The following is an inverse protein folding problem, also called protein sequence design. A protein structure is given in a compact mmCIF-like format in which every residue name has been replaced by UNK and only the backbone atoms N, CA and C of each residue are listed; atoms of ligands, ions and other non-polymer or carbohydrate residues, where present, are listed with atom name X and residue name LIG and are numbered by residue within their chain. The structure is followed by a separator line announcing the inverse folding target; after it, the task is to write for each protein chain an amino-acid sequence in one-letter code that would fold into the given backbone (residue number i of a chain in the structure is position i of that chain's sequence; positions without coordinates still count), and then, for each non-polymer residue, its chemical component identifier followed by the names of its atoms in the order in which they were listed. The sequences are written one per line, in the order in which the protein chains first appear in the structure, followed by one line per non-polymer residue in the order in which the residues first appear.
data_IF_048939892739
#
_entry.id   IF_048939892739
#
_cell.length_a   1.000
_cell.length_b   1.000
_cell.length_c   1.000
_cell.angle_alpha   90.00
_cell.angle_beta   90.00
_cell.angle_gamma   90.00
#
_symmetry.space_group_name_H-M   'P 1'
#
loop_
_entity.id
_entity.type
_entity.pdbx_description
1 polymer ?
#
# COMPACT_ATOMS: atom_id res chain seq x y z
N UNK A 1 41.12 11.11 30.03
CA UNK A 1 39.84 10.50 29.38
C UNK A 1 39.33 11.51 28.07
N UNK A 2 39.85 10.94 27.09
CA UNK A 2 39.51 12.04 25.92
C UNK A 2 38.17 11.83 25.56
N UNK A 3 36.97 12.47 25.73
CA UNK A 3 35.82 12.94 24.96
C UNK A 3 35.93 12.88 23.70
N UNK A 4 36.03 11.75 22.96
CA UNK A 4 36.33 11.63 21.42
C UNK A 4 34.93 12.06 20.62
N UNK A 5 34.22 13.30 20.99
CA UNK A 5 33.71 13.81 20.32
C UNK A 5 33.01 12.93 18.92
N UNK A 6 32.38 11.88 18.76
CA UNK A 6 31.99 11.29 17.22
C UNK A 6 30.97 11.95 16.35
N UNK A 7 31.51 12.89 15.46
CA UNK A 7 31.38 13.71 14.55
C UNK A 7 30.14 12.66 14.38
N UNK A 8 28.38 12.84 14.30
CA UNK A 8 27.91 12.54 13.42
C UNK A 8 28.00 12.35 12.29
N UNK A 9 28.16 11.14 11.43
CA UNK A 9 28.57 10.60 9.72
C UNK A 9 27.58 11.42 8.73
N UNK A 10 27.72 12.48 8.09
CA UNK A 10 27.08 12.82 7.24
C UNK A 10 25.63 12.28 7.13
N UNK A 11 25.64 11.08 7.08
CA UNK A 11 24.59 10.08 6.97
C UNK A 11 23.86 10.25 8.26
N UNK A 12 24.06 10.69 9.57
CA UNK A 12 23.38 11.03 10.76
C UNK A 12 22.91 11.93 10.70
N UNK A 13 23.89 13.22 9.91
CA UNK A 13 22.64 14.39 9.92
C UNK A 13 21.71 14.36 9.32
N UNK A 14 21.92 13.58 7.88
CA UNK A 14 21.08 14.10 6.93
C UNK A 14 19.50 13.09 7.22
N UNK A 15 19.99 11.94 7.88
CA UNK A 15 18.86 11.10 8.51
C UNK A 15 18.00 11.85 9.63
N UNK A 16 18.49 12.70 10.71
CA UNK A 16 17.48 13.62 11.85
C UNK A 16 17.53 14.58 11.28
N UNK A 17 17.82 15.16 9.55
CA UNK A 17 16.87 16.23 8.62
C UNK A 17 15.24 15.61 8.19
N UNK A 18 15.71 14.60 8.01
CA UNK A 18 14.67 14.12 7.10
C UNK A 18 13.82 12.83 7.75
N UNK A 19 14.06 12.72 9.11
CA UNK A 19 13.28 11.80 10.40
C UNK A 19 12.26 11.74 10.00
N UNK A 20 11.42 12.98 10.41
CA UNK A 20 9.56 13.37 9.74
C UNK A 20 9.15 12.18 8.79
N UNK A 21 10.43 12.77 7.86
CA UNK A 21 9.80 11.80 6.07
C UNK A 21 9.96 10.43 6.25
N UNK A 22 11.13 10.12 6.75
CA UNK A 22 11.42 8.81 7.08
C UNK A 22 10.31 8.02 7.96
N UNK A 23 10.31 8.00 8.85
CA UNK A 23 10.12 7.58 9.78
C UNK A 23 8.10 7.74 9.54
N UNK A 24 7.60 8.81 9.04
CA UNK A 24 5.97 8.65 8.16
C UNK A 24 6.22 7.79 7.31
N UNK A 25 6.67 8.12 6.58
CA UNK A 25 7.22 6.21 5.30
C UNK A 25 6.83 5.22 5.41
N UNK A 26 7.99 5.28 6.87
CA UNK A 26 8.28 3.72 7.82
C UNK A 26 6.77 3.16 8.40
N UNK A 27 5.74 3.95 8.79
CA UNK A 27 4.72 3.98 9.04
C UNK A 27 3.65 3.51 8.64
N UNK A 28 3.71 4.01 7.52
CA UNK A 28 3.29 3.80 6.26
C UNK A 28 3.43 2.69 5.69
N UNK A 29 4.12 1.90 5.40
CA UNK A 29 4.84 0.88 4.93
C UNK A 29 4.55 -0.18 6.17
N UNK A 30 4.84 0.06 7.08
CA UNK A 30 4.72 -1.00 8.18
C UNK A 30 2.95 -1.31 8.73
N UNK A 31 2.10 -0.44 8.19
CA UNK A 31 0.70 -0.63 8.45
C UNK A 31 0.22 -1.88 8.19
N UNK A 32 0.07 -2.14 9.76
CA UNK A 32 -1.07 -3.52 10.17
C UNK A 32 -2.39 -3.75 10.26
N UNK A 33 -2.97 -2.90 10.14
CA UNK A 33 -4.06 -2.26 11.58
C UNK A 33 -5.49 -1.90 10.36
N UNK A 34 -6.60 -2.45 10.54
CA UNK A 34 -7.77 -2.03 9.86
C UNK A 34 -8.79 -1.13 11.16
N UNK A 35 -8.08 -0.75 11.91
CA UNK A 35 -9.16 -0.19 13.50
C UNK A 35 -9.13 1.35 13.01
N UNK A 36 -10.34 1.87 12.81
CA UNK A 36 -10.27 3.49 12.67
C UNK A 36 -10.00 4.29 13.38
N UNK A 37 -9.77 3.91 14.69
CA UNK A 37 -8.94 4.53 15.82
C UNK A 37 -7.94 4.72 15.51
N UNK A 38 -6.96 3.83 14.88
CA UNK A 38 -5.53 3.58 14.68
C UNK A 38 -5.19 4.32 13.03
N UNK A 39 -6.02 4.27 12.60
CA UNK A 39 -5.69 5.22 11.60
C UNK A 39 -6.56 6.33 11.70
N UNK A 40 -7.17 6.72 12.22
CA UNK A 40 -6.98 8.18 12.75
C UNK A 40 -5.53 8.66 13.17
N UNK A 41 -5.05 8.14 13.93
CA UNK A 41 -3.66 8.53 14.82
C UNK A 41 -2.65 8.91 13.80
N UNK A 42 -2.32 7.66 12.72
CA UNK A 42 -1.79 7.51 11.44
C UNK A 42 -1.89 8.92 10.69
N UNK A 43 -3.69 8.80 10.21
CA UNK A 43 -3.82 10.41 9.67
C UNK A 43 -3.57 11.27 9.90
N UNK A 44 -3.37 11.61 11.40
CA UNK A 44 -2.76 13.34 12.27
C UNK A 44 -1.09 13.07 11.97
N UNK A 45 -0.91 11.89 12.14
CA UNK A 45 0.43 11.98 11.41
C UNK A 45 0.99 12.99 10.24
N UNK A 46 0.09 11.89 9.43
CA UNK A 46 0.69 12.36 7.89
C UNK A 46 0.64 13.68 8.23
N UNK A 47 -0.76 14.37 8.25
CA UNK A 47 -1.27 15.62 8.34
C UNK A 47 -0.40 16.68 8.79
N UNK A 48 0.03 16.32 10.02
CA UNK A 48 1.21 17.57 10.44
C UNK A 48 2.05 17.27 10.37
N UNK A 49 3.05 15.99 9.94
CA UNK A 49 4.23 15.89 9.71
C UNK A 49 4.55 16.46 8.12
N UNK A 50 3.62 15.69 7.01
CA UNK A 50 4.07 16.05 5.35
C UNK A 50 3.19 16.74 4.99
N UNK A 51 1.75 17.21 5.47
CA UNK A 51 1.15 18.15 4.57
C UNK A 51 1.39 19.40 5.02
N UNK A 52 0.49 19.52 6.31
CA UNK A 52 0.27 20.98 7.28
C UNK A 52 2.00 21.78 7.60
N UNK A 53 2.64 20.89 7.71
CA UNK A 53 4.00 21.60 7.90
C UNK A 53 4.95 22.36 5.68
N UNK A 54 3.56 22.21 4.96
CA UNK A 54 3.64 22.44 3.69
C UNK A 54 5.14 22.15 3.31
N UNK A 55 5.42 20.63 3.21
CA UNK A 55 6.98 20.22 2.78
C UNK A 55 6.31 19.35 1.13
N UNK A 56 5.07 19.42 1.53
CA UNK A 56 4.46 18.00 0.16
C UNK A 56 3.27 18.98 0.09
N UNK A 57 2.41 19.20 -1.28
CA UNK A 57 1.28 18.86 -1.63
C UNK A 57 0.36 17.60 -1.24
N UNK A 58 -1.04 18.00 -0.51
CA UNK A 58 -1.77 17.08 -0.61
C UNK A 58 -1.99 15.56 -1.43
N UNK A 59 -2.17 16.23 -2.68
CA UNK A 59 -2.03 14.94 -3.84
C UNK A 59 -0.98 14.36 -4.11
N UNK A 60 0.16 15.01 -3.72
CA UNK A 60 1.24 14.10 -3.67
C UNK A 60 1.33 12.95 -2.43
N UNK A 61 0.82 13.47 -1.61
CA UNK A 61 0.57 12.46 -0.68
C UNK A 61 -0.54 11.06 -0.44
N UNK A 62 -1.46 12.00 -1.06
CA UNK A 62 -2.68 10.69 -1.28
C UNK A 62 -1.94 9.92 -2.66
N UNK A 63 -1.26 10.11 -3.23
CA UNK A 63 -1.05 9.56 -4.69
C UNK A 63 0.04 8.22 -3.75
N UNK A 64 1.05 8.91 -3.19
CA UNK A 64 2.40 8.38 -2.90
C UNK A 64 0.95 6.88 -1.69
N UNK A 65 0.21 7.23 -0.98
CA UNK A 65 -0.63 6.37 -0.16
C UNK A 65 -1.25 5.30 -1.10
N UNK A 66 -1.67 5.69 -1.97
CA UNK A 66 -2.34 4.63 -2.90
C UNK A 66 -1.19 3.50 -3.66
N UNK A 67 -0.24 4.41 -4.13
CA UNK A 67 0.93 3.39 -4.66
C UNK A 67 1.22 2.37 -3.78
N UNK A 68 1.11 2.61 -2.20
CA UNK A 68 1.94 1.83 -1.23
C UNK A 68 1.00 0.29 -1.30
N UNK A 69 -0.59 0.92 -1.65
CA UNK A 69 -1.59 -0.91 -1.86
C UNK A 69 -0.90 -1.98 -2.09
N UNK A 70 0.19 -1.72 -3.31
CA UNK A 70 1.01 -2.90 -4.23
C UNK A 70 1.63 -3.57 -3.24
N UNK A 71 2.75 -2.96 -2.19
CA UNK A 71 3.30 -3.45 -1.24
C UNK A 71 3.04 -4.10 -0.17
N UNK A 72 1.18 -3.82 0.16
CA UNK A 72 1.14 -4.26 1.34
C UNK A 72 -0.34 -4.46 1.19
N UNK A 73 -0.82 -5.24 0.11
CA UNK A 73 -2.02 -5.64 -0.26
C UNK A 73 -3.29 -5.77 0.80
N UNK A 74 -3.03 -6.28 1.61
CA UNK A 74 -3.58 -7.15 2.96
C UNK A 74 -4.35 -5.94 3.56
N UNK A 75 -3.94 -4.88 3.20
CA UNK A 75 -4.17 -3.35 4.84
C UNK A 75 -4.85 -2.47 2.92
N UNK A 76 -5.18 -2.97 1.79
CA UNK A 76 -5.65 -2.23 1.05
C UNK A 76 -7.06 -1.12 1.32
N UNK A 77 -7.85 -1.85 2.09
CA UNK A 77 -9.28 -0.70 3.22
C UNK A 77 -8.65 0.49 3.50
N UNK A 78 -7.79 0.20 4.76
CA UNK A 78 -6.23 1.08 5.21
C UNK A 78 -5.85 2.07 5.04
N UNK A 79 -5.53 2.01 3.45
CA UNK A 79 -4.76 2.73 2.77
C UNK A 79 -5.76 3.65 2.27
N UNK A 80 -6.97 3.16 1.31
CA UNK A 80 -8.64 3.51 0.78
C UNK A 80 -8.45 4.20 1.78
N UNK A 81 -8.91 4.40 3.11
CA UNK A 81 -9.59 5.36 3.99
C UNK A 81 -8.93 5.88 4.25
N UNK A 82 -7.41 5.84 4.48
CA UNK A 82 -6.07 7.31 4.94
C UNK A 82 -6.53 8.33 3.48
N UNK A 83 -6.29 7.33 2.01
CA UNK A 83 -6.49 8.34 1.31
C UNK A 83 -8.24 9.53 1.05
N UNK A 84 -8.93 8.65 1.11
CA UNK A 84 -10.36 9.17 1.51
C UNK A 84 -10.53 10.71 2.63
N UNK A 85 -9.30 9.98 3.80
CA UNK A 85 -9.47 11.42 4.59
C UNK A 85 -8.64 12.59 3.92
N UNK A 86 -7.72 12.62 2.83
CA UNK A 86 -7.41 13.47 2.30
C UNK A 86 -7.91 13.89 1.50
N UNK A 87 -8.96 13.32 0.66
CA UNK A 87 -9.96 13.89 -0.45
C UNK A 87 -10.64 14.88 0.29
N UNK A 88 -11.22 14.21 1.61
CA UNK A 88 -12.47 14.88 2.47
C UNK A 88 -11.97 16.50 2.54
N UNK A 89 -10.55 16.59 3.33
CA UNK A 89 -10.26 17.15 4.05
C UNK A 89 -9.36 18.37 3.12
N UNK A 90 -8.56 18.25 2.13
CA UNK A 90 -8.29 18.76 1.57
C UNK A 90 -9.06 19.15 0.08
N UNK A 91 -10.02 18.94 -0.54
CA UNK A 91 -10.66 18.74 -1.75
C UNK A 91 -9.36 18.27 -2.65
N UNK A 92 -8.99 17.16 -2.50
CA UNK A 92 -8.27 16.98 -3.96
C UNK A 92 -8.66 15.74 -4.88
N UNK A 93 -9.69 16.76 -5.84
CA UNK A 93 -10.40 16.26 -7.06
C UNK A 93 -10.03 15.34 -7.66
N UNK A 94 -8.85 15.51 -8.13
CA UNK A 94 -7.70 14.87 -8.92
C UNK A 94 -6.54 14.91 -8.74
N UNK A 95 -5.92 13.54 -8.67
CA UNK A 95 -4.12 12.84 -8.83
C UNK A 95 -3.85 12.55 -10.28
N UNK A 96 -2.83 13.39 -10.55
CA UNK A 96 -2.14 12.78 -11.69
C UNK A 96 -1.25 11.82 -11.48
N UNK A 97 -0.45 10.97 -12.76
CA UNK A 97 0.33 9.88 -12.47
C UNK A 97 0.05 8.89 -11.42
N UNK A 98 -1.61 8.96 -11.43
CA UNK A 98 -2.01 7.67 -10.61
C UNK A 98 -2.29 6.59 -11.46
N UNK A 99 -1.39 5.24 -10.51
CA UNK A 99 -1.27 3.90 -11.47
C UNK A 99 -2.74 3.24 -11.35
N UNK A 100 -2.98 2.64 -12.20
CA UNK A 100 -4.29 2.33 -13.05
C UNK A 100 -5.15 1.42 -11.31
N UNK A 101 -4.11 0.45 -10.90
CA UNK A 101 -4.95 -0.24 -9.87
C UNK A 101 -5.30 0.42 -8.74
N UNK A 102 -4.28 1.07 -8.12
CA UNK A 102 -5.08 2.53 -7.04
C UNK A 102 -6.62 3.07 -7.46
N UNK A 103 -6.09 3.55 -8.46
CA UNK A 103 -7.47 4.81 -8.94
C UNK A 103 -8.70 3.51 -9.04
N UNK A 104 -8.55 2.36 -9.53
CA UNK A 104 -9.76 1.24 -9.76
C UNK A 104 -9.96 0.74 -8.12
N UNK A 105 -9.48 0.64 -7.33
CA UNK A 105 -9.74 0.44 -6.18
C UNK A 105 -10.47 1.17 -5.49
N UNK A 106 -10.32 2.54 -5.58
CA UNK A 106 -10.42 3.85 -5.07
C UNK A 106 -11.90 4.48 -5.55
N UNK A 107 -11.99 4.02 -7.03
CA UNK A 107 -13.51 4.12 -7.18
C UNK A 107 -14.35 2.94 -7.28
N UNK A 108 -13.87 1.73 -6.98
CA UNK A 108 -14.64 0.33 -6.71
C UNK A 108 -14.94 1.00 -4.85
N UNK A 109 -14.58 1.23 -4.14
CA UNK A 109 -15.01 1.36 -2.65
C UNK A 109 -15.42 3.04 -2.43
N UNK A 110 -15.59 4.14 -3.40
CA UNK A 110 -15.85 5.16 -2.87
C UNK A 110 -16.84 5.85 -3.86
N UNK A 111 -16.61 4.95 -5.30
CA UNK A 111 -17.52 6.09 -6.50
C UNK A 111 -16.86 6.95 -7.21
N UNK A 112 -15.45 7.39 -6.61
CA UNK A 112 -15.15 8.61 -6.76
C UNK A 112 -13.64 8.62 -8.03
N UNK A 113 -13.67 8.97 -9.05
CA UNK A 113 -12.88 8.91 -9.85
C UNK A 113 -11.92 9.45 -9.76
N UNK A 114 -10.58 9.75 -9.21
CA UNK A 114 -9.15 10.49 -8.88
C UNK A 114 -8.30 10.64 -10.22
N UNK A 115 -8.34 9.69 -11.76
CA UNK A 115 -7.86 10.29 -12.51
C UNK A 115 -8.90 9.92 -13.95
N UNK A 116 -9.12 11.35 -13.87
CA UNK A 116 -10.58 12.02 -14.72
C UNK A 116 -9.69 11.26 -16.61
N UNK A 117 -9.11 11.10 -16.87
CA UNK A 117 -8.69 10.08 -18.21
C UNK A 117 -8.25 8.56 -18.21
N UNK A 118 -8.41 8.10 -17.02
CA UNK A 118 -8.38 6.94 -17.05
C UNK A 118 -9.31 5.99 -17.64
N UNK A 119 -9.74 5.37 -18.33
CA UNK A 119 -10.92 4.65 -19.08
C UNK A 119 -10.77 3.37 -17.80
N UNK A 120 -12.10 2.93 -17.48
CA UNK A 120 -12.33 1.84 -16.72
C UNK A 120 -12.88 0.42 -17.11
N UNK A 121 -13.38 0.60 -18.24
CA UNK A 121 -13.57 -0.17 -19.62
C UNK A 121 -13.27 -1.67 -18.74
N UNK A 122 -14.29 -2.55 -19.09
CA UNK A 122 -14.39 -4.12 -17.97
C UNK A 122 -13.50 -5.10 -18.11
N UNK A 123 -12.20 -4.88 -19.06
CA UNK A 123 -11.31 -5.85 -19.51
C UNK A 123 -10.28 -6.29 -18.65
N UNK A 124 -10.35 -5.78 -17.11
CA UNK A 124 -8.80 -5.83 -16.34
C UNK A 124 -9.54 -6.79 -14.89
N UNK A 125 -11.22 -6.81 -14.90
CA UNK A 125 -11.33 -7.48 -13.39
C UNK A 125 -11.17 -8.57 -13.10
N UNK A 126 -10.91 -9.45 -13.65
CA UNK A 126 -10.16 -10.74 -13.58
C UNK A 126 -8.95 -10.99 -13.05
N UNK A 127 -8.12 -9.99 -12.72
CA UNK A 127 -6.92 -10.17 -11.74
C UNK A 127 -7.29 -9.16 -10.33
N UNK A 128 -8.30 -8.83 -9.73
CA UNK A 128 -8.43 -7.82 -8.67
C UNK A 128 -9.32 -8.93 -7.70
N UNK A 129 -9.76 -10.31 -8.32
CA UNK A 129 -10.76 -11.11 -7.48
C UNK A 129 -9.32 -12.26 -6.96
N UNK A 130 -8.12 -12.31 -7.38
CA UNK A 130 -7.32 -12.96 -6.40
C UNK A 130 -7.61 -13.76 -5.19
N UNK A 131 -8.01 -12.79 -4.68
CA UNK A 131 -8.02 -12.53 -2.87
C UNK A 131 -9.22 -13.15 -2.26
N UNK A 132 -10.13 -13.24 -3.62
CA UNK A 132 -11.41 -13.92 -3.19
C UNK A 132 -11.26 -15.07 -2.25
N UNK A 133 -12.69 -15.09 -1.75
CA UNK A 133 -12.74 -16.83 -0.63
C UNK A 133 -12.55 -18.03 -1.34
N UNK A 134 -11.21 -18.93 -0.83
CA UNK A 134 -11.25 -20.51 -1.22
C UNK A 134 -9.88 -19.76 -2.11
N UNK A 135 -9.01 -19.08 -2.53
CA UNK A 135 -8.05 -19.12 -2.83
C UNK A 135 -6.53 -19.30 -1.62
N UNK A 136 -5.77 -19.71 -2.73
CA UNK A 136 -4.46 -19.92 -2.04
C UNK A 136 -3.45 -18.76 -1.47
N UNK A 137 -3.60 -17.80 -2.76
CA UNK A 137 -3.25 -16.14 -2.62
C UNK A 137 -3.90 -15.85 -1.16
N UNK A 138 -4.94 -15.67 -1.24
CA UNK A 138 -6.09 -15.46 0.38
C UNK A 138 -4.99 -15.74 1.11
N UNK A 139 -5.47 -16.93 1.26
CA UNK A 139 -4.41 -18.22 2.82
C UNK A 139 -2.70 -17.10 3.06
N UNK A 140 -2.29 -16.88 1.88
CA UNK A 140 -1.01 -16.50 1.52
C UNK A 140 -0.90 -15.30 2.60
N UNK A 141 -1.78 -14.33 1.63
CA UNK A 141 -1.86 -12.88 2.48
C UNK A 141 -2.18 -12.52 3.45
N UNK A 142 -3.29 -13.75 4.44
CA UNK A 142 -3.61 -13.20 5.54
C UNK A 142 -2.89 -14.18 6.43
N UNK A 143 -1.86 -14.20 6.08
CA UNK A 143 -0.87 -16.02 6.89
C UNK A 143 -1.94 -17.61 7.44
N UNK A 144 -3.29 -17.34 6.86
CA UNK A 144 -3.47 -18.70 7.51
C UNK A 144 -3.02 -19.80 6.92
N UNK A 145 -2.47 -20.05 7.94
CA UNK A 145 -2.02 -21.46 7.47
C UNK A 145 -2.38 -22.93 7.57
N UNK A 146 -3.34 -23.08 8.27
CA UNK A 146 -4.18 -24.36 7.74
C UNK A 146 -5.01 -24.11 6.49
N UNK A 147 -5.53 -23.16 5.95
CA UNK A 147 -6.24 -23.35 4.32
C UNK A 147 -4.71 -23.28 3.75
N UNK A 148 -3.37 -22.94 3.95
CA UNK A 148 -2.26 -23.04 2.99
C UNK A 148 -2.04 -24.74 2.76
N UNK A 149 -1.78 -25.21 4.06
CA UNK A 149 -1.87 -26.60 4.14
C UNK A 149 -2.81 -27.52 3.42
N UNK A 150 -3.85 -27.26 3.69
CA UNK A 150 -5.07 -27.98 2.74
C UNK A 150 -4.67 -27.68 1.40
N UNK A 151 -4.46 -25.96 0.27
CA UNK A 151 -4.39 -26.05 -0.68
C UNK A 151 -3.61 -27.19 -1.23
N UNK A 152 -1.95 -27.15 -0.21
CA UNK A 152 -1.08 -28.31 -0.93
C UNK A 152 -0.98 -29.68 -0.98
N UNK A 153 -2.05 -30.13 0.19
CA UNK A 153 -2.49 -31.33 0.10
C UNK A 153 -3.67 -31.82 -0.70
N UNK A 154 -4.43 -30.96 -1.77
CA UNK A 154 -5.29 -31.66 -2.57
C UNK A 154 -4.52 -31.76 -3.90
N UNK A 155 -4.65 -33.08 -4.55
CA UNK A 155 -4.87 -33.87 -5.67
C UNK A 155 -4.97 -32.59 -6.67
N UNK A 156 -3.76 -32.44 -7.18
CA UNK A 156 -3.76 -30.85 -8.50
C UNK A 156 -3.01 -30.14 -8.15
N UNK A 157 -2.57 -30.31 -7.01
CA UNK A 157 -1.44 -28.79 -6.13
C UNK A 157 -0.66 -28.55 -7.44
N UNK A 158 -0.51 -27.52 -8.10
CA UNK A 158 1.06 -26.89 -8.60
C UNK A 158 2.13 -26.17 -7.85
N UNK A 159 2.81 -26.81 -7.66
CA UNK A 159 3.85 -26.08 -6.48
C UNK A 159 4.89 -25.41 -7.34
N UNK A 160 4.91 -25.32 -9.05
CA UNK A 160 5.54 -24.17 -9.47
C UNK A 160 4.62 -23.25 -10.15
N UNK A 161 2.82 -22.89 -9.41
CA UNK A 161 2.55 -22.45 -10.21
C UNK A 161 2.69 -20.75 -9.85
N UNK A 162 2.77 -19.56 -10.97
CA UNK A 162 3.23 -18.66 -10.80
C UNK A 162 1.69 -17.65 -10.77
N UNK A 163 1.77 -16.84 -10.36
CA UNK A 163 0.74 -15.15 -10.05
C UNK A 163 1.11 -14.42 -10.81
N UNK A 164 0.59 -13.81 -12.13
CA UNK A 164 1.11 -12.62 -12.55
C UNK A 164 -0.24 -11.35 -12.58
N UNK A 165 -0.36 -10.46 -11.67
CA UNK A 165 -1.27 -9.96 -11.30
C UNK A 165 -0.78 -8.53 -10.98
N UNK A 166 -1.77 -7.58 -11.05
CA UNK A 166 -2.10 -6.01 -11.25
C UNK A 166 -1.74 -5.59 -10.14
N UNK A 167 -2.18 -6.48 -8.84
CA UNK A 167 -2.41 -6.25 -7.27
C UNK A 167 -0.81 -5.97 -6.39
N UNK A 168 0.23 -6.33 -7.30
CA UNK A 168 1.03 -6.61 -6.79
C UNK A 168 1.98 -6.18 -7.71
N UNK A 169 3.27 -5.63 -8.20
CA UNK A 169 4.34 -5.26 -8.63
C UNK A 169 4.41 -5.93 -9.61
N UNK A 170 4.96 -5.26 -10.87
CA UNK A 170 5.41 -6.35 -11.93
C UNK A 170 6.43 -6.84 -11.36
N UNK A 171 6.31 -8.56 -12.13
CA UNK A 171 7.45 -9.34 -12.42
C UNK A 171 7.30 -9.74 -13.57
N UNK A 172 8.25 -10.36 -14.60
CA UNK A 172 8.12 -10.59 -15.78
C UNK A 172 7.66 -12.20 -15.69
N UNK A 173 8.13 -12.90 -14.55
CA UNK A 173 8.00 -14.22 -14.94
C UNK A 173 6.49 -14.71 -13.92
N UNK A 174 5.82 -13.74 -13.09
CA UNK A 174 4.99 -13.61 -12.21
C UNK A 174 5.47 -14.08 -10.79
N UNK A 175 5.18 -13.97 -9.91
CA UNK A 175 5.15 -14.92 -8.73
C UNK A 175 5.47 -15.98 -7.93
N UNK A 176 6.25 -16.45 -7.71
CA UNK A 176 5.66 -18.49 -6.98
C UNK A 176 5.28 -18.09 -5.79
N UNK A 177 4.82 -18.74 -5.23
CA UNK A 177 3.94 -18.69 -3.83
C UNK A 177 4.81 -18.74 -2.92
N UNK A 178 5.85 -18.88 -2.86
CA UNK A 178 6.75 -18.87 -1.98
C UNK A 178 7.92 -16.91 -1.93
N UNK A 179 7.42 -16.52 -3.06
CA UNK A 179 7.83 -14.99 -2.67
C UNK A 179 6.87 -14.55 -2.70
N UNK A 180 5.23 -14.79 -2.56
CA UNK A 180 3.88 -14.07 -2.36
C UNK A 180 4.14 -13.96 -0.74
N UNK A 181 4.86 -15.25 -0.03
CA UNK A 181 4.97 -15.31 1.71
C UNK A 181 5.35 -14.28 2.02
#
# INVERSE_FOLDING_TARGET
MSDQDVQPSKYNKLRSIYKYYIDSYFTLYQLKTEKEEELNKIYKMIKTELIDSKKFPPQIIMNDILNIIRYNNRYAKSYLFLAKLIYDEYHVEEVNNLTYLPNVLFYKEYGIKLDKSADFEEDHSENLDIHTENTIYRAIMNNDLERFIYFTEIDGFDKNQTLESKLYPYSKNGYSLLELC
#
